data_IF_774657919848
#
_entry.id   IF_774657919848
#
_cell.length_a   1.000
_cell.length_b   1.000
_cell.length_c   1.000
_cell.angle_alpha   90.00
_cell.angle_beta   90.00
_cell.angle_gamma   90.00
#
_symmetry.space_group_name_H-M   'P 1'
#
loop_
_entity.id
_entity.type
_entity.pdbx_description
1 polymer ?
#
# COMPACT_ATOMS: atom_id res chain seq x y z
N UNK A 1 29.98 6.68 5.91
CA UNK A 1 29.19 4.82 4.81
C UNK A 1 28.29 5.58 4.07
N UNK A 2 28.30 5.53 2.94
CA UNK A 2 27.48 5.96 2.17
C UNK A 2 26.48 4.88 1.47
N UNK A 3 25.37 5.18 1.94
CA UNK A 3 23.97 4.02 2.45
C UNK A 3 23.51 4.25 1.00
N UNK A 4 22.96 3.08 0.47
CA UNK A 4 22.02 2.84 -1.05
C UNK A 4 20.60 3.67 -0.17
N UNK A 5 19.76 4.95 -1.29
CA UNK A 5 19.18 4.61 -1.11
C UNK A 5 17.70 3.92 -1.83
N UNK A 6 16.59 3.92 -1.62
CA UNK A 6 15.66 3.00 -2.07
C UNK A 6 14.35 3.55 -1.51
N UNK A 7 13.67 3.87 -2.71
CA UNK A 7 12.26 4.52 -2.72
C UNK A 7 11.40 3.14 -3.21
N UNK A 8 9.72 3.19 -2.26
CA UNK A 8 8.83 2.31 -2.23
C UNK A 8 8.01 2.82 -2.67
N UNK A 9 7.34 2.90 -3.90
CA UNK A 9 5.95 3.87 -4.28
C UNK A 9 4.57 3.13 -4.47
N UNK A 10 3.86 3.84 -3.81
CA UNK A 10 2.49 2.66 -3.29
C UNK A 10 2.48 1.61 -1.99
N UNK A 11 2.26 1.90 -0.89
CA UNK A 11 2.01 0.94 0.14
C UNK A 11 1.24 -0.15 0.31
N UNK A 12 0.22 -0.41 -0.77
CA UNK A 12 -0.74 -1.64 -0.77
C UNK A 12 -0.01 -2.56 -0.36
N UNK A 13 -0.46 -4.04 -0.60
CA UNK A 13 -0.33 -5.70 -0.85
C UNK A 13 1.28 -5.73 -1.27
N UNK A 14 1.80 -5.12 -2.41
CA UNK A 14 2.90 -5.18 -3.20
C UNK A 14 4.23 -4.29 -2.52
N UNK A 15 3.80 -2.99 -2.22
CA UNK A 15 4.75 -2.37 -1.38
C UNK A 15 5.10 -3.18 -0.03
N UNK A 16 4.16 -3.46 0.99
CA UNK A 16 4.67 -4.01 2.25
C UNK A 16 5.38 -5.31 1.89
N UNK A 17 4.99 -6.28 1.07
CA UNK A 17 5.40 -7.55 0.43
C UNK A 17 6.41 -7.22 0.05
N UNK A 18 7.51 -6.29 -0.54
CA UNK A 18 8.73 -5.51 -0.54
C UNK A 18 9.61 -5.06 -0.34
N UNK A 19 8.96 -4.19 1.29
CA UNK A 19 9.22 -3.87 2.58
C UNK A 19 9.88 -5.00 3.15
N UNK A 20 8.59 -6.27 3.70
CA UNK A 20 9.18 -7.16 4.01
C UNK A 20 10.43 -8.22 3.27
N UNK A 21 10.71 -8.21 2.13
CA UNK A 21 11.64 -8.62 1.64
C UNK A 21 12.55 -8.15 2.13
N UNK A 22 12.84 -7.34 1.80
CA UNK A 22 14.09 -5.76 1.99
C UNK A 22 14.49 -5.93 3.49
N UNK A 23 13.69 -6.04 4.60
CA UNK A 23 13.84 -6.42 5.93
C UNK A 23 14.54 -7.36 6.76
N UNK A 24 14.35 -8.91 5.92
CA UNK A 24 14.94 -10.05 6.34
C UNK A 24 16.39 -9.74 5.57
N UNK A 25 16.75 -8.80 4.72
CA UNK A 25 17.67 -9.39 4.00
C UNK A 25 19.18 -8.63 4.83
N UNK A 26 20.07 -9.41 5.13
CA UNK A 26 21.33 -9.41 5.74
C UNK A 26 21.99 -7.80 5.76
N UNK A 27 21.70 -6.96 4.49
CA UNK A 27 22.36 -5.86 4.65
C UNK A 27 21.09 -4.99 4.64
N UNK A 28 20.35 -5.13 4.78
CA UNK A 28 19.20 -3.92 5.26
C UNK A 28 19.42 -2.67 5.72
N UNK A 29 20.35 -2.86 6.94
CA UNK A 29 21.15 -1.68 7.59
C UNK A 29 22.04 -0.75 6.89
N UNK A 30 22.41 -1.40 5.67
CA UNK A 30 23.09 -0.64 4.73
C UNK A 30 22.12 0.14 3.70
N UNK A 31 20.89 0.12 3.60
CA UNK A 31 19.72 1.03 2.96
C UNK A 31 19.48 2.16 3.98
N UNK A 32 18.57 3.04 2.73
CA UNK A 32 18.12 3.94 3.60
C UNK A 32 16.88 3.90 2.58
N UNK A 33 15.93 3.70 3.68
CA UNK A 33 14.26 3.00 2.38
C UNK A 33 13.65 3.95 2.91
N UNK A 34 12.77 4.68 1.58
CA UNK A 34 11.51 5.73 2.31
C UNK A 34 10.43 5.16 1.43
N UNK A 35 9.83 5.06 1.78
CA UNK A 35 8.15 4.36 1.48
C UNK A 35 6.77 5.64 1.60
N UNK A 36 6.22 5.62 0.31
CA UNK A 36 5.60 6.53 -0.16
C UNK A 36 4.01 6.28 -0.32
N UNK A 37 3.09 6.34 0.15
CA UNK A 37 1.46 6.41 -0.13
C UNK A 37 0.77 7.72 0.48
N UNK A 38 -0.23 7.86 0.04
CA UNK A 38 -1.38 8.47 0.71
C UNK A 38 -2.07 8.02 2.06
N UNK A 39 -2.02 8.87 3.05
CA UNK A 39 -2.49 8.69 4.55
C UNK A 39 -3.81 6.97 4.89
N UNK A 40 -4.27 7.60 3.85
CA UNK A 40 -6.03 6.34 3.53
C UNK A 40 -5.45 5.49 3.10
N UNK A 41 -4.15 4.97 2.15
CA UNK A 41 -3.81 3.77 1.41
C UNK A 41 -2.43 3.27 2.22
N UNK A 42 -1.61 4.37 2.73
CA UNK A 42 -0.31 3.21 3.70
C UNK A 42 -0.57 2.30 4.19
N UNK A 43 0.30 1.12 3.78
CA UNK A 43 -0.14 0.05 4.43
C UNK A 43 -1.19 -0.42 4.44
N UNK A 44 -2.18 -0.73 3.56
CA UNK A 44 -2.96 -1.23 2.90
C UNK A 44 -3.99 -1.16 1.86
N UNK A 45 -3.08 -0.25 0.78
CA UNK A 45 -4.13 0.43 -0.27
C UNK A 45 -5.47 0.14 -0.73
N UNK A 46 -5.83 0.85 -1.70
CA UNK A 46 -7.29 0.69 -1.83
C UNK A 46 -8.54 -0.29 -1.55
N UNK A 47 -7.98 -1.41 -1.99
CA UNK A 47 -8.86 -2.95 -2.02
C UNK A 47 -9.10 -3.39 -0.81
N UNK A 48 -8.15 -2.89 0.79
CA UNK A 48 -7.91 -3.30 1.82
C UNK A 48 -8.27 -1.60 2.86
N UNK A 49 -8.11 -0.66 2.25
CA UNK A 49 -8.34 0.29 3.30
C UNK A 49 -9.77 -0.19 3.94
N UNK A 50 -10.45 0.64 4.97
CA UNK A 50 -11.48 0.64 5.84
C UNK A 50 -12.72 1.08 4.99
N UNK A 51 -13.49 0.12 5.24
CA UNK A 51 -14.50 0.16 4.04
C UNK A 51 -15.61 -1.05 5.18
N UNK A 52 -16.94 -1.14 4.01
CA UNK A 52 -17.81 -1.88 4.65
C UNK A 52 -17.34 -3.44 5.09
N UNK A 53 -17.85 -3.57 6.40
CA UNK A 53 -17.54 -5.72 6.56
C UNK A 53 -18.28 -6.17 5.69
N UNK A 54 -18.86 -6.06 4.93
CA UNK A 54 -19.74 -6.86 3.81
C UNK A 54 -18.67 -7.37 2.54
N UNK A 55 -17.83 -6.33 2.71
CA UNK A 55 -17.09 -6.69 1.86
C UNK A 55 -15.79 -7.89 2.06
N UNK A 56 -16.14 -9.06 1.71
CA UNK A 56 -14.98 -10.16 2.35
C UNK A 56 -14.15 -10.39 1.51
N UNK A 57 -13.04 -10.89 1.77
CA UNK A 57 -12.11 -11.48 0.90
C UNK A 57 -12.47 -12.60 0.53
N UNK A 58 -12.04 -12.85 -0.70
CA UNK A 58 -12.74 -14.06 -1.28
C UNK A 58 -11.50 -15.21 -1.45
N UNK A 59 -10.50 -15.66 -0.34
CA UNK A 59 -9.87 -16.34 -0.14
C UNK A 59 -10.05 -16.77 1.44
N UNK A 60 -9.76 -18.15 2.00
CA UNK A 60 -10.07 -18.34 3.52
C UNK A 60 -8.91 -17.62 4.46
N UNK A 61 -9.30 -17.65 5.30
CA UNK A 61 -8.23 -16.54 6.25
C UNK A 61 -7.06 -17.18 6.87
N UNK A 62 -6.86 -18.79 6.23
CA UNK A 62 -6.13 -19.82 7.16
C UNK A 62 -5.47 -19.88 5.90
N UNK A 63 -5.69 -19.66 4.47
CA UNK A 63 -4.66 -19.84 3.11
C UNK A 63 -3.99 -18.47 2.96
N UNK A 64 -4.33 -17.15 3.76
CA UNK A 64 -3.39 -15.68 2.97
C UNK A 64 -2.84 -15.28 4.42
N UNK A 65 -1.21 -14.82 3.59
CA UNK A 65 -0.47 -14.63 4.10
C UNK A 65 0.82 -13.78 3.36
N UNK A 66 1.11 -12.71 3.82
CA UNK A 66 2.35 -12.19 3.38
C UNK A 66 3.83 -12.67 3.28
N UNK A 67 3.75 -13.89 4.21
CA UNK A 67 4.96 -14.71 4.93
C UNK A 67 5.15 -15.81 3.83
N UNK A 68 5.61 -16.07 2.96
CA UNK A 68 6.30 -16.66 1.96
C UNK A 68 6.70 -18.34 3.45
N UNK A 69 7.00 -18.29 3.75
CA UNK A 69 7.36 -19.39 4.94
C UNK A 69 6.48 -19.60 6.01
N UNK A 70 5.14 -19.20 6.21
CA UNK A 70 3.96 -19.29 7.02
C UNK A 70 2.59 -19.16 6.46
N UNK A 71 1.80 -20.16 5.76
CA UNK A 71 0.70 -19.72 5.06
C UNK A 71 -0.34 -19.11 5.51
N UNK A 72 -0.22 -19.35 7.13
CA UNK A 72 -1.33 -19.20 8.13
C UNK A 72 -1.19 -17.83 8.86
N UNK A 73 0.36 -17.21 8.47
CA UNK A 73 -0.08 -16.18 9.64
C UNK A 73 -0.97 -14.80 9.73
N UNK A 74 -1.47 -14.60 8.82
CA UNK A 74 -2.76 -13.85 9.05
C UNK A 74 -3.81 -14.37 10.10
N UNK A 75 -3.92 -15.43 9.77
CA UNK A 75 -4.60 -16.57 10.71
C UNK A 75 -4.53 -16.08 12.22
N UNK A 76 -3.24 -16.57 12.58
CA UNK A 76 -2.31 -16.13 13.29
C UNK A 76 -2.24 -14.89 14.69
N UNK A 77 -2.28 -13.87 13.32
CA UNK A 77 -2.20 -12.58 14.02
C UNK A 77 -3.84 -12.09 14.02
N UNK A 78 -4.86 -12.60 13.32
CA UNK A 78 -6.05 -12.20 13.57
C UNK A 78 -6.70 -12.93 14.83
N UNK A 79 -6.02 -14.16 15.21
CA UNK A 79 -6.61 -14.93 16.23
C UNK A 79 -6.29 -14.10 18.17
N UNK A 80 -5.02 -13.54 17.76
CA UNK A 80 -4.80 -12.89 18.36
C UNK A 80 -5.50 -11.09 18.73
N UNK A 81 -6.21 -10.85 17.75
CA UNK A 81 -6.51 -8.89 18.15
C UNK A 81 -8.21 -9.53 18.61
N UNK A 82 -8.41 -8.57 20.00
CA UNK A 82 -9.35 -7.95 20.17
C UNK A 82 -10.04 -7.42 20.07
N UNK A 83 -9.79 -6.89 18.68
CA UNK A 83 -11.23 -5.70 18.45
C UNK A 83 -11.69 -6.26 17.64
N UNK A 84 -11.41 -7.26 16.71
CA UNK A 84 -11.88 -7.88 15.56
C UNK A 84 -12.69 -9.27 16.06
N UNK A 85 -14.26 -9.40 16.03
CA UNK A 85 -15.11 -10.39 16.38
C UNK A 85 -15.87 -10.91 15.49
N UNK A 86 -15.29 -11.27 14.29
CA UNK A 86 -16.47 -11.57 12.97
C UNK A 86 -17.12 -13.59 13.65
N UNK A 87 -18.78 -13.55 13.30
CA UNK A 87 -19.03 -14.62 13.45
C UNK A 87 -18.79 -15.78 12.55
N UNK A 88 -18.15 -15.59 11.60
CA UNK A 88 -17.68 -16.25 10.19
C UNK A 88 -16.24 -16.10 10.52
N UNK A 89 -15.02 -16.22 11.01
CA UNK A 89 -13.53 -15.89 10.59
C UNK A 89 -13.46 -16.75 8.81
N UNK A 90 -13.88 -17.35 8.65
CA UNK A 90 -12.98 -18.07 7.39
C UNK A 90 -12.86 -17.42 5.82
N UNK A 91 -14.00 -16.33 6.29
CA UNK A 91 -14.18 -15.04 5.07
C UNK A 91 -14.01 -13.68 5.77
N UNK A 92 -13.07 -13.62 6.11
CA UNK A 92 -12.96 -11.81 6.77
C UNK A 92 -13.42 -10.75 6.37
N UNK A 93 -13.93 -9.80 6.50
CA UNK A 93 -13.90 -8.25 5.98
C UNK A 93 -12.67 -8.37 5.43
N UNK A 94 -12.42 -7.44 4.21
CA UNK A 94 -11.06 -7.16 3.34
C UNK A 94 -10.07 -6.18 4.14
N UNK A 95 -11.15 -5.05 5.03
CA UNK A 95 -10.13 -4.22 5.84
C UNK A 95 -9.17 -5.29 6.81
N UNK A 96 -9.66 -6.10 7.78
CA UNK A 96 -8.65 -6.78 8.59
C UNK A 96 -7.84 -7.05 8.05
N UNK A 97 -7.61 -7.40 6.59
CA UNK A 97 -6.34 -7.79 6.28
C UNK A 97 -5.26 -6.50 5.70
N UNK A 98 -6.10 -5.45 5.52
CA UNK A 98 -5.36 -4.13 5.68
C UNK A 98 -4.79 -3.90 6.75
N UNK A 99 -5.69 -4.35 7.95
CA UNK A 99 -5.05 -3.91 9.41
C UNK A 99 -3.79 -5.05 9.74
N UNK A 100 -3.64 -5.84 9.42
CA UNK A 100 -2.55 -7.18 9.51
C UNK A 100 -1.78 -6.82 8.65
N UNK A 101 -1.67 -5.69 7.63
CA UNK A 101 -0.84 -5.33 6.44
C UNK A 101 0.10 -4.07 7.60
N UNK A 102 -0.71 -3.15 7.94
CA UNK A 102 -0.08 -2.21 8.44
C UNK A 102 0.08 -2.14 9.99
N UNK A 103 0.18 -3.48 10.52
CA UNK A 103 0.84 -4.05 11.59
C UNK A 103 1.87 -4.07 11.35
N UNK A 104 2.76 -4.41 10.47
CA UNK A 104 4.11 -5.30 10.11
C UNK A 104 4.71 -3.44 9.63
N UNK A 105 3.92 -2.67 8.68
CA UNK A 105 4.52 -1.47 8.47
C UNK A 105 5.32 -0.69 9.59
N UNK A 106 4.01 -0.20 10.57
CA UNK A 106 4.14 -0.25 12.37
C UNK A 106 5.40 -0.44 12.74
N UNK A 107 5.25 -1.90 12.80
CA UNK A 107 6.31 -2.62 13.70
C UNK A 107 7.81 -2.77 12.88
N UNK A 108 8.11 -2.69 11.38
CA UNK A 108 9.28 -2.30 10.76
C UNK A 108 9.71 -0.41 11.07
N UNK A 109 8.63 0.28 11.09
CA UNK A 109 9.27 1.43 11.65
C UNK A 109 9.43 1.54 12.81
N UNK A 110 8.88 1.20 13.68
CA UNK A 110 9.60 0.75 15.21
C UNK A 110 10.93 0.37 15.66
N UNK A 111 11.31 -0.69 14.63
CA UNK A 111 12.40 -1.30 14.89
C UNK A 111 13.38 -0.57 13.92
N UNK A 112 13.22 -0.05 12.78
CA UNK A 112 14.16 0.25 11.75
C UNK A 112 14.79 1.96 11.78
N UNK A 113 15.59 2.32 12.90
CA UNK A 113 15.74 3.88 11.88
C UNK A 113 16.13 4.32 10.36
N UNK A 114 16.43 3.65 9.71
CA UNK A 114 16.80 4.07 8.43
C UNK A 114 15.48 3.01 7.39
N UNK A 115 14.48 3.18 7.50
CA UNK A 115 12.87 3.83 7.27
C UNK A 115 12.25 4.55 8.27
N UNK A 116 11.84 5.27 7.04
CA UNK A 116 11.20 6.50 6.15
C UNK A 116 9.35 6.16 6.14
N UNK A 117 8.08 6.48 6.59
CA UNK A 117 7.00 6.11 6.33
C UNK A 117 6.83 8.03 5.76
N UNK A 118 6.51 7.99 4.17
CA UNK A 118 6.12 9.20 3.98
C UNK A 118 4.89 9.15 3.29
N UNK A 119 3.74 9.56 4.17
CA UNK A 119 2.42 10.12 3.85
C UNK A 119 1.83 10.97 3.20
N UNK A 120 2.75 10.90 1.47
CA UNK A 120 2.23 11.78 0.55
C UNK A 120 2.28 11.21 -1.03
N UNK A 121 1.14 11.49 -1.65
CA UNK A 121 1.46 10.95 -3.25
C UNK A 121 2.59 11.47 -3.64
N UNK A 122 3.31 9.98 -4.60
CA UNK A 122 4.59 10.66 -5.67
C UNK A 122 3.72 11.46 -7.28
N UNK A 123 4.42 12.58 -7.44
CA UNK A 123 2.83 13.01 -8.34
C UNK A 123 4.01 12.86 -9.82
N UNK A 124 5.43 13.24 -9.78
CA UNK A 124 6.75 13.12 -10.37
C UNK A 124 7.65 12.38 -10.35
N UNK A 125 8.42 11.53 -11.37
CA UNK A 125 9.29 10.86 -11.22
C UNK A 125 10.44 11.23 -12.41
N UNK A 126 11.33 11.32 -12.67
CA UNK A 126 12.50 11.24 -13.43
C UNK A 126 13.58 10.60 -13.15
N UNK A 127 14.51 10.24 -14.20
CA UNK A 127 15.70 9.86 -14.28
C UNK A 127 16.87 10.48 -14.74
N UNK A 128 17.69 10.22 -14.18
CA UNK A 128 19.29 11.08 -14.41
C UNK A 128 20.11 10.16 -14.46
N UNK A 129 20.61 10.16 -15.72
CA UNK A 129 22.55 9.62 -15.65
C UNK A 129 23.27 10.23 -15.95
N UNK A 130 24.60 10.27 -15.86
CA UNK A 130 25.66 10.64 -15.59
C UNK A 130 26.50 10.72 -17.29
N UNK A 131 27.47 10.99 -18.28
CA UNK A 131 27.53 11.29 -19.00
C UNK A 131 27.87 9.83 -19.60
N UNK A 132 28.55 9.30 -18.90
CA UNK A 132 28.77 7.74 -18.93
C UNK A 132 27.90 6.78 -19.44
N UNK A 133 26.23 6.90 -18.33
CA UNK A 133 25.27 5.89 -18.78
C UNK A 133 25.36 4.82 -17.52
N UNK A 134 26.92 5.14 -16.47
CA UNK A 134 27.01 4.21 -15.69
C UNK A 134 26.35 4.40 -13.89
N UNK A 135 25.85 5.54 -13.72
CA UNK A 135 25.09 5.79 -12.37
C UNK A 135 23.63 6.19 -12.55
N UNK A 136 22.30 5.41 -12.83
CA UNK A 136 21.40 5.82 -13.16
C UNK A 136 20.60 6.00 -11.75
N UNK A 137 20.55 7.49 -11.76
CA UNK A 137 19.67 8.06 -10.07
C UNK A 137 18.29 8.21 -10.51
N UNK A 138 17.33 8.32 -9.63
CA UNK A 138 15.54 8.32 -9.75
C UNK A 138 15.56 9.69 -8.51
N UNK A 139 14.83 10.14 -9.18
CA UNK A 139 14.52 11.55 -8.39
C UNK A 139 12.63 11.57 -8.42
N UNK A 140 12.43 11.94 -7.27
CA UNK A 140 10.89 12.00 -6.63
C UNK A 140 10.34 13.16 -6.16
N UNK A 141 9.33 13.32 -6.90
CA UNK A 141 8.65 14.98 -6.24
C UNK A 141 7.11 14.14 -5.41
N UNK A 142 6.93 15.13 -4.71
CA UNK A 142 5.47 14.74 -3.62
C UNK A 142 4.52 15.87 -3.97
N UNK A 143 3.51 16.18 -3.99
CA UNK A 143 2.49 16.62 -4.21
C UNK A 143 2.41 17.90 -3.15
N UNK A 144 3.54 18.49 -2.31
CA UNK A 144 3.12 19.72 -1.92
C UNK A 144 4.16 20.52 -2.51
N UNK A 145 3.83 21.60 -2.38
CA UNK A 145 3.82 22.81 -3.06
C UNK A 145 5.00 23.73 -3.69
N UNK A 146 6.13 23.32 -2.57
CA UNK A 146 7.51 23.14 -2.81
C UNK A 146 8.22 21.87 -3.54
N UNK A 147 8.49 21.60 -4.51
CA UNK A 147 9.11 20.96 -4.91
C UNK A 147 9.90 20.23 -4.79
N UNK A 148 10.41 19.59 -3.49
CA UNK A 148 11.31 19.03 -3.33
C UNK A 148 11.62 17.85 -3.69
N UNK A 149 12.86 17.70 -4.44
CA UNK A 149 12.91 16.54 -5.21
C UNK A 149 13.91 15.50 -4.38
N UNK A 150 13.84 14.48 -4.17
CA UNK A 150 14.64 13.27 -3.70
C UNK A 150 15.33 12.49 -4.41
N UNK A 151 16.50 12.06 -4.26
CA UNK A 151 16.96 11.27 -5.20
C UNK A 151 17.15 9.61 -4.68
N UNK A 152 17.30 8.92 -5.43
CA UNK A 152 17.57 7.66 -4.91
C UNK A 152 18.03 6.77 -6.21
N UNK A 153 19.07 5.67 -5.94
CA UNK A 153 19.47 4.42 -6.28
C UNK A 153 18.28 3.85 -7.13
N UNK A 154 17.61 3.40 -6.13
CA UNK A 154 16.46 2.36 -6.53
C UNK A 154 14.99 2.84 -6.13
N UNK A 155 14.08 2.37 -7.30
CA UNK A 155 12.93 2.60 -7.44
C UNK A 155 12.15 0.79 -7.40
N UNK A 156 11.30 1.28 -6.47
CA UNK A 156 10.07 -0.24 -6.63
C UNK A 156 8.57 0.72 -6.93
N UNK A 157 8.04 0.54 -8.29
CA UNK A 157 6.65 1.09 -8.14
C UNK A 157 5.52 -0.04 -8.21
N UNK A 158 4.81 -0.11 -7.05
CA UNK A 158 4.10 -0.76 -6.32
C UNK A 158 2.34 -0.24 -5.97
N UNK A 159 2.47 1.07 -6.84
CA UNK A 159 1.17 1.73 -6.55
C UNK A 159 -0.27 1.37 -7.03
N UNK A 160 -0.02 -0.12 -7.72
CA UNK A 160 -1.25 -1.02 -8.22
C UNK A 160 -2.26 0.22 -9.34
N UNK A 161 -3.05 0.35 -8.73
CA UNK A 161 -4.37 0.92 -10.58
C UNK A 161 -3.97 2.25 -11.01
N UNK A 162 -4.13 2.99 -11.54
CA UNK A 162 -3.89 4.13 -11.82
C UNK A 162 -5.38 4.84 -12.01
N UNK A 163 -5.73 5.97 -11.90
CA UNK A 163 -7.09 6.38 -12.08
C UNK A 163 -8.04 5.94 -13.45
N UNK A 164 -9.20 5.73 -13.31
CA UNK A 164 -9.67 5.00 -13.92
C UNK A 164 -10.02 5.96 -15.45
N UNK A 165 -9.43 5.91 -16.32
CA UNK A 165 -9.95 7.19 -17.56
C UNK A 165 -11.64 6.59 -17.88
N UNK A 166 -12.26 7.28 -17.86
CA UNK A 166 -13.59 7.58 -18.65
C UNK A 166 -13.56 7.77 -19.99
N UNK A 167 -13.86 6.51 -20.79
CA UNK A 167 -13.70 6.83 -22.14
C UNK A 167 -15.19 6.72 -22.78
N UNK A 168 -16.30 7.68 -22.02
CA UNK A 168 -17.52 7.20 -22.49
C UNK A 168 -18.19 8.78 -21.75
N UNK A 169 -17.49 9.63 -21.10
CA UNK A 169 -17.20 10.66 -20.51
C UNK A 169 -18.72 10.79 -19.40
N UNK A 170 -19.25 9.47 -19.10
CA UNK A 170 -20.01 9.49 -17.66
C UNK A 170 -19.72 9.85 -16.53
N UNK A 171 -18.70 10.62 -16.26
CA UNK A 171 -18.23 11.19 -14.87
C UNK A 171 -19.67 12.15 -14.67
N UNK A 172 -20.35 12.14 -13.73
CA UNK A 172 -21.24 13.45 -13.30
C UNK A 172 -22.19 13.23 -13.79
N UNK A 173 -22.68 11.79 -14.48
CA UNK A 173 -23.79 11.20 -14.73
C UNK A 173 -24.80 10.41 -13.85
N UNK A 174 -26.48 10.56 -13.52
CA UNK A 174 -27.10 10.71 -12.46
C UNK A 174 -27.07 9.11 -12.64
N UNK A 175 -26.53 8.21 -11.54
CA UNK A 175 -26.26 6.52 -11.46
C UNK A 175 -24.81 6.33 -11.92
N UNK A 176 -24.02 6.67 -12.51
CA UNK A 176 -22.56 6.83 -12.69
C UNK A 176 -21.91 7.18 -11.48
N UNK A 177 -21.36 5.23 -11.13
CA UNK A 177 -20.45 5.47 -10.41
C UNK A 177 -18.84 4.70 -10.80
N UNK A 178 -17.86 5.90 -10.94
CA UNK A 178 -16.24 5.32 -11.18
C UNK A 178 -15.57 4.81 -10.24
N UNK A 179 -15.40 5.13 -9.37
CA UNK A 179 -14.97 4.17 -8.28
C UNK A 179 -15.90 4.01 -7.05
N UNK A 180 -16.10 2.60 -7.01
CA UNK A 180 -17.03 2.00 -5.90
C UNK A 180 -16.36 2.03 -4.29
N UNK A 181 -15.10 2.68 -4.27
CA UNK A 181 -14.57 2.44 -2.67
C UNK A 181 -14.10 4.20 -1.99
N UNK A 182 -14.38 4.36 -0.84
CA UNK A 182 -15.11 3.54 -0.25
C UNK A 182 -16.18 3.31 -1.00
N UNK A 183 -16.51 1.80 -0.02
CA UNK A 183 -18.69 1.49 -0.44
C UNK A 183 -19.41 2.04 0.21
N UNK A 184 -19.34 2.37 1.33
CA UNK A 184 -19.95 2.76 2.54
C UNK A 184 -20.27 4.38 2.29
N UNK A 185 -19.64 5.42 1.57
CA UNK A 185 -19.81 6.25 1.22
C UNK A 185 -20.86 6.43 -0.78
N UNK A 186 -20.14 5.71 -1.23
CA UNK A 186 -20.36 5.77 -2.46
C UNK A 186 -21.76 4.77 -2.96
N UNK A 187 -22.09 3.86 -1.95
CA UNK A 187 -23.28 3.07 -2.40
C UNK A 187 -24.89 3.14 -1.68
N UNK A 188 -24.69 4.47 -0.80
CA UNK A 188 -25.53 4.70 0.19
C UNK A 188 -26.67 4.93 -0.09
N UNK A 189 -26.57 5.43 -1.30
CA UNK A 189 -28.10 6.02 -2.44
C UNK A 189 -28.66 5.37 -3.58
N UNK A 190 -27.67 3.85 -3.40
CA UNK A 190 -28.27 2.65 -4.42
C UNK A 190 -29.33 2.22 -3.41
N UNK A 191 -30.67 2.28 -4.52
CA UNK A 191 -31.70 1.72 -3.03
C UNK A 191 -31.99 -0.21 -3.97
N UNK A 192 -32.45 -0.69 -3.29
CA UNK A 192 -32.60 -2.37 -3.69
C UNK A 192 -33.72 -2.77 -4.72
N UNK A 193 -34.40 -1.64 -5.35
CA UNK A 193 -35.33 -1.70 -5.85
C UNK A 193 -35.40 -1.02 -7.39
N UNK A 194 -33.81 -0.80 -8.22
CA UNK A 194 -33.89 -0.19 -9.31
C UNK A 194 -33.06 -1.34 -10.48
#
# INVERSE_FOLDING_TARGET
>A
MIYMRVAIIGMGTAGVSVLRQLVKHENFSQLKVDVYDDDRNMGQGVPFQNDSSELLINMPSKSMSLNLDDDQEFWKWYQNQTEFNFSNPQYLPRFVFGHYMKSYLSYYNDQFDNLTIINDKVQEIFTQSDVDDTDLKYHVCTCDDEKEWREYDYLFLTFGTFSYHDPYDLKGTKGYIQTPYPTYHTLDNVKDSD
#
